data_IF_779288037499
#
_entry.id   IF_779288037499
#
_cell.length_a   1.000
_cell.length_b   1.000
_cell.length_c   1.000
_cell.angle_alpha   90.00
_cell.angle_beta   90.00
_cell.angle_gamma   90.00
#
_symmetry.space_group_name_H-M   'P 1'
#
loop_
_entity.id
_entity.type
_entity.pdbx_description
1 polymer ?
#
# COMPACT_ATOMS: atom_id res chain seq x y z
N UNK A 1 23.28 -63.23 9.71
CA UNK A 1 21.96 -62.32 8.91
C UNK A 1 21.41 -61.06 8.74
N UNK A 2 21.94 -60.14 7.46
CA UNK A 2 22.11 -59.12 6.94
C UNK A 2 20.77 -58.09 7.53
N UNK A 3 20.82 -57.15 7.77
CA UNK A 3 20.29 -55.79 7.98
C UNK A 3 20.13 -55.62 6.81
N UNK A 4 19.25 -55.12 5.79
CA UNK A 4 19.14 -54.72 4.25
C UNK A 4 19.64 -52.84 4.59
N UNK A 5 20.53 -52.86 4.24
CA UNK A 5 20.27 -50.73 3.76
C UNK A 5 19.16 -51.02 1.92
N UNK A 6 18.07 -50.48 3.19
CA UNK A 6 17.68 -49.63 1.73
C UNK A 6 18.24 -48.04 1.60
N UNK A 7 19.11 -47.79 1.41
CA UNK A 7 19.73 -46.46 1.07
C UNK A 7 18.50 -45.97 0.17
N UNK A 8 17.77 -44.63 1.01
CA UNK A 8 16.45 -44.37 -0.10
C UNK A 8 17.71 -43.41 -1.39
N UNK A 9 16.91 -43.46 -2.53
CA UNK A 9 17.44 -43.32 -4.03
C UNK A 9 18.28 -41.60 -3.98
N UNK A 10 19.27 -40.99 -3.49
CA UNK A 10 19.72 -39.76 -4.05
C UNK A 10 19.43 -39.39 -5.59
N UNK A 11 18.05 -38.71 -5.94
CA UNK A 11 17.99 -38.71 -7.47
C UNK A 11 19.26 -37.61 -7.00
N UNK A 12 20.36 -38.24 -7.90
CA UNK A 12 21.24 -36.92 -8.31
C UNK A 12 20.53 -35.91 -9.35
N UNK A 13 20.22 -35.05 -8.92
CA UNK A 13 19.71 -33.92 -9.74
C UNK A 13 21.10 -33.29 -10.60
N UNK A 14 21.27 -33.68 -11.44
CA UNK A 14 22.79 -33.41 -12.74
C UNK A 14 21.99 -31.65 -13.06
N UNK A 15 21.67 -30.76 -12.42
CA UNK A 15 21.51 -29.49 -12.98
C UNK A 15 21.69 -28.68 -10.80
N UNK A 16 22.43 -27.21 -11.60
CA UNK A 16 22.08 -26.50 -10.72
C UNK A 16 21.00 -26.05 -10.44
N UNK A 17 21.17 -25.00 -8.87
CA UNK A 17 19.63 -24.79 -8.29
C UNK A 17 18.71 -23.81 -9.71
N UNK A 18 17.49 -24.01 -9.71
CA UNK A 18 17.16 -23.12 -10.91
C UNK A 18 15.63 -22.54 -9.79
N UNK A 19 15.45 -21.25 -10.42
CA UNK A 19 13.93 -20.51 -9.43
C UNK A 19 12.85 -20.71 -11.07
N UNK A 20 11.85 -21.55 -10.37
CA UNK A 20 10.23 -21.35 -11.12
C UNK A 20 9.36 -20.06 -10.94
N UNK A 21 9.41 -19.57 -9.60
CA UNK A 21 8.75 -18.28 -9.43
C UNK A 21 9.56 -17.55 -8.45
N UNK A 22 9.28 -16.59 -8.04
CA UNK A 22 8.92 -15.22 -7.09
C UNK A 22 7.48 -15.11 -6.46
N UNK A 23 7.29 -14.40 -5.36
CA UNK A 23 6.13 -14.38 -4.82
C UNK A 23 6.12 -13.59 -3.41
N UNK A 24 5.62 -12.70 -3.09
CA UNK A 24 5.29 -11.81 -4.13
C UNK A 24 6.63 -11.32 -5.28
N UNK A 25 6.17 -10.77 -6.28
CA UNK A 25 7.38 -10.31 -7.26
C UNK A 25 7.35 -9.00 -6.81
N UNK A 26 7.49 -8.40 -6.15
CA UNK A 26 7.87 -6.68 -5.17
C UNK A 26 8.00 -6.82 -4.05
N UNK A 27 8.95 -6.10 -3.00
CA UNK A 27 8.95 -5.89 -1.79
C UNK A 27 9.75 -4.41 -1.76
N UNK A 28 9.72 -4.19 -0.25
CA UNK A 28 10.34 -3.29 0.49
C UNK A 28 11.32 -3.86 1.28
N UNK A 29 12.91 -3.41 1.34
CA UNK A 29 13.39 -3.60 2.40
C UNK A 29 12.63 -4.06 3.65
N UNK A 30 13.58 -5.66 3.98
CA UNK A 30 12.85 -6.36 5.41
C UNK A 30 11.70 -7.10 4.68
N UNK A 31 10.81 -6.84 3.60
CA UNK A 31 9.86 -7.80 3.13
C UNK A 31 10.18 -9.49 3.15
N UNK A 32 9.35 -10.07 3.15
CA UNK A 32 9.79 -11.57 3.05
C UNK A 32 9.28 -12.30 1.70
N UNK A 33 10.07 -12.48 0.98
CA UNK A 33 9.99 -13.26 -0.28
C UNK A 33 9.72 -14.98 -0.39
N UNK A 34 9.13 -15.39 -0.89
CA UNK A 34 9.11 -17.19 -1.39
C UNK A 34 9.40 -16.78 -2.92
N UNK A 35 10.34 -18.18 -3.00
CA UNK A 35 11.57 -18.08 -3.82
C UNK A 35 11.39 -19.99 -4.22
N UNK A 36 10.20 -20.14 -5.61
CA UNK A 36 9.97 -21.60 -5.46
C UNK A 36 10.81 -21.98 -6.53
N UNK A 37 11.15 -23.30 -6.84
CA UNK A 37 12.76 -23.74 -7.97
C UNK A 37 13.15 -25.48 -7.50
N UNK A 38 13.77 -25.49 -7.83
CA UNK A 38 14.42 -27.23 -7.63
C UNK A 38 15.85 -27.04 -7.28
N UNK A 39 16.44 -27.72 -6.17
CA UNK A 39 18.03 -27.37 -6.08
C UNK A 39 18.04 -26.42 -5.11
N UNK A 40 17.27 -25.88 -4.66
CA UNK A 40 17.18 -24.77 -3.76
C UNK A 40 18.20 -25.21 -2.82
N UNK A 41 18.41 -25.86 -1.87
CA UNK A 41 18.78 -26.53 -0.94
C UNK A 41 20.57 -26.89 -0.91
N UNK A 42 21.21 -26.44 -0.37
CA UNK A 42 22.81 -27.15 -0.28
C UNK A 42 22.60 -28.78 0.12
N UNK A 43 23.63 -29.27 -0.80
CA UNK A 43 23.85 -31.10 -0.07
C UNK A 43 24.15 -31.05 1.30
N UNK A 44 25.11 -30.24 1.32
CA UNK A 44 25.49 -29.86 3.09
C UNK A 44 24.87 -29.33 4.07
N UNK A 45 25.78 -29.45 5.58
CA UNK A 45 24.34 -28.25 6.07
C UNK A 45 24.86 -26.79 6.13
N UNK A 46 25.13 -26.36 4.39
CA UNK A 46 25.13 -24.99 4.29
C UNK A 46 24.07 -24.10 4.12
N UNK A 47 24.18 -23.02 4.21
CA UNK A 47 22.40 -22.38 3.91
C UNK A 47 22.46 -21.99 2.63
N UNK A 48 21.77 -21.74 1.57
CA UNK A 48 21.62 -21.43 0.19
C UNK A 48 22.01 -19.78 0.38
N UNK A 49 22.57 -18.94 -0.51
CA UNK A 49 22.75 -18.06 -0.61
C UNK A 49 21.86 -17.16 -1.68
N UNK A 50 20.59 -15.85 -1.39
CA UNK A 50 19.79 -15.67 -1.91
C UNK A 50 20.41 -13.79 -2.37
N UNK A 51 20.69 -13.90 -3.49
CA UNK A 51 21.28 -12.41 -3.94
C UNK A 51 20.50 -11.20 -4.97
N UNK A 52 20.40 -10.41 -4.68
CA UNK A 52 19.14 -9.32 -5.01
C UNK A 52 20.11 -7.92 -5.52
N UNK A 53 20.88 -8.74 -7.11
CA UNK A 53 22.00 -8.15 -7.46
C UNK A 53 23.22 -8.21 -7.08
N UNK A 54 23.79 -6.72 -6.23
CA UNK A 54 25.00 -6.97 -5.43
C UNK A 54 24.28 -7.48 -3.88
N UNK A 55 23.86 -7.29 -3.60
CA UNK A 55 23.07 -7.57 -1.75
C UNK A 55 22.87 -8.58 -1.64
N UNK A 56 23.39 -9.57 -0.49
CA UNK A 56 22.61 -10.92 -0.16
C UNK A 56 21.61 -10.88 0.92
N UNK A 57 20.16 -11.19 0.65
CA UNK A 57 19.57 -10.99 1.42
C UNK A 57 19.16 -12.24 2.52
N UNK A 58 18.21 -12.22 3.69
CA UNK A 58 18.90 -13.08 4.53
C UNK A 58 17.60 -14.23 4.57
N UNK A 59 18.38 -15.61 4.89
CA UNK A 59 17.11 -16.60 4.84
C UNK A 59 16.44 -16.93 6.20
N UNK A 60 14.83 -16.83 5.98
CA UNK A 60 14.08 -16.98 6.74
C UNK A 60 13.88 -19.11 6.60
N UNK A 61 13.92 -19.37 5.90
CA UNK A 61 13.75 -21.11 5.98
C UNK A 61 13.83 -21.45 4.77
N UNK A 62 14.42 -22.52 4.55
CA UNK A 62 14.61 -23.18 3.24
C UNK A 62 14.85 -25.29 2.75
N UNK A 63 14.44 -25.26 1.66
CA UNK A 63 13.73 -26.58 1.33
C UNK A 63 14.27 -27.09 -0.01
N UNK A 64 14.34 -27.94 -0.50
CA UNK A 64 14.55 -28.64 -1.98
C UNK A 64 14.05 -27.86 -2.89
N UNK A 65 12.78 -27.11 -2.86
CA UNK A 65 11.53 -26.88 -3.30
C UNK A 65 11.20 -24.98 -3.13
N UNK A 66 11.73 -25.15 -2.34
CA UNK A 66 11.38 -23.25 -1.87
C UNK A 66 12.53 -22.76 -0.75
N UNK A 67 12.78 -21.54 -1.29
CA UNK A 67 13.40 -20.68 0.17
C UNK A 67 12.46 -19.43 0.46
N UNK A 68 12.17 -19.11 1.64
CA UNK A 68 11.92 -18.30 2.29
C UNK A 68 12.99 -17.08 2.39
N UNK A 69 13.03 -15.77 1.85
CA UNK A 69 14.41 -14.90 2.06
C UNK A 69 13.83 -13.46 2.59
N UNK A 70 14.44 -12.72 3.07
CA UNK A 70 14.41 -11.12 3.06
C UNK A 70 14.96 -10.25 2.38
N UNK A 71 14.21 -9.35 1.83
CA UNK A 71 15.00 -8.45 0.68
C UNK A 71 15.95 -7.53 1.78
N UNK A 72 17.51 -7.49 1.94
CA UNK A 72 18.06 -6.57 2.17
C UNK A 72 18.16 -5.22 2.09
N UNK A 73 18.47 -4.33 2.87
CA UNK A 73 18.56 -2.96 2.72
C UNK A 73 19.35 -2.74 1.84
N UNK A 74 19.52 -1.54 0.97
CA UNK A 74 20.20 -0.93 -0.20
C UNK A 74 19.75 -1.85 -1.34
N UNK A 75 18.99 -2.91 -1.46
CA UNK A 75 18.49 -3.97 -2.89
C UNK A 75 17.73 -2.89 -3.82
N UNK A 76 18.13 -2.84 -4.73
CA UNK A 76 17.49 -2.14 -5.87
C UNK A 76 16.91 -3.60 -6.90
N UNK A 77 15.72 -2.53 -7.88
CA UNK A 77 15.30 -3.91 -9.04
C UNK A 77 16.12 -4.59 -9.56
N UNK A 78 15.79 -5.47 -9.88
CA UNK A 78 16.89 -6.38 -10.94
C UNK A 78 17.14 -7.97 -11.01
N UNK A 79 17.78 -8.34 -11.23
CA UNK A 79 17.66 -9.71 -10.92
C UNK A 79 17.83 -10.26 -9.61
N UNK A 80 17.05 -11.67 -8.67
CA UNK A 80 17.28 -12.76 -7.83
C UNK A 80 17.93 -13.64 -8.53
N UNK A 81 19.04 -13.76 -7.88
CA UNK A 81 19.42 -15.65 -7.94
C UNK A 81 19.48 -16.23 -6.54
N UNK A 82 19.53 -17.46 -6.75
CA UNK A 82 19.72 -18.56 -5.54
C UNK A 82 21.38 -19.14 -6.12
N UNK A 83 22.25 -19.28 -4.73
CA UNK A 83 23.25 -19.95 -4.71
C UNK A 83 23.67 -20.78 -3.69
N UNK A 84 23.74 -22.41 -4.46
CA UNK A 84 24.14 -23.46 -3.80
C UNK A 84 25.06 -24.43 -4.56
N UNK A 85 25.85 -24.68 -3.19
CA UNK A 85 27.05 -25.76 -4.17
C UNK A 85 27.74 -25.96 -4.87
N UNK A 86 28.18 -24.15 -4.56
CA UNK A 86 29.26 -23.42 -5.88
C UNK A 86 28.16 -22.87 -7.14
N UNK A 87 27.17 -23.28 -7.50
CA UNK A 87 26.57 -23.20 -8.28
C UNK A 87 25.69 -22.31 -8.58
N UNK A 88 24.83 -21.09 -9.49
CA UNK A 88 24.14 -20.25 -9.61
C UNK A 88 22.86 -20.79 -10.50
N UNK A 89 21.59 -20.06 -9.74
CA UNK A 89 19.99 -20.31 -10.51
C UNK A 89 20.18 -19.56 -11.78
N UNK A 90 19.34 -19.51 -12.67
CA UNK A 90 18.83 -18.74 -13.86
C UNK A 90 18.40 -17.42 -12.66
N UNK A 91 18.50 -16.04 -13.21
CA UNK A 91 18.27 -14.72 -12.94
C UNK A 91 16.18 -15.06 -12.73
N UNK A 92 16.09 -13.61 -11.58
CA UNK A 92 14.60 -14.05 -11.92
C UNK A 92 14.41 -12.58 -11.54
N UNK A 93 13.76 -12.02 -12.51
CA UNK A 93 13.51 -10.17 -12.53
C UNK A 93 12.34 -9.78 -10.92
N UNK A 94 12.79 -8.69 -10.06
CA UNK A 94 12.36 -9.03 -8.67
C UNK A 94 12.29 -6.97 -8.81
N UNK A 95 11.08 -6.59 -8.58
CA UNK A 95 10.91 -4.91 -8.19
C UNK A 95 11.15 -4.98 -6.53
N UNK A 96 12.00 -3.66 -6.44
CA UNK A 96 12.27 -3.51 -4.54
C UNK A 96 12.03 -1.96 -5.16
N UNK A 97 10.79 -1.85 -4.00
CA UNK A 97 10.51 -0.29 -3.76
C UNK A 97 11.87 0.94 -2.74
N UNK A 98 12.11 1.63 -3.15
CA UNK A 98 13.22 2.09 -3.03
C UNK A 98 12.33 3.51 -1.99
N UNK A 99 13.05 3.54 -0.64
CA UNK A 99 12.76 5.03 -0.19
C UNK A 99 12.81 6.32 -0.64
N UNK A 100 11.75 7.30 -0.65
CA UNK A 100 12.20 8.61 -1.48
C UNK A 100 12.22 10.16 -0.28
N UNK A 101 11.27 9.20 0.92
CA UNK A 101 11.38 10.18 1.94
C UNK A 101 11.25 9.19 2.91
N UNK A 102 11.78 9.92 4.18
CA UNK A 102 11.55 9.35 5.75
C UNK A 102 11.61 10.49 6.73
N UNK A 103 11.59 9.44 7.86
CA UNK A 103 11.03 10.31 8.79
C UNK A 103 10.04 11.17 8.91
N UNK A 104 8.88 10.37 8.49
CA UNK A 104 7.10 10.66 8.20
C UNK A 104 6.43 9.93 8.76
N UNK A 105 5.42 10.83 9.12
CA UNK A 105 4.40 9.84 9.92
C UNK A 105 2.89 9.93 9.42
N UNK A 106 3.12 8.68 8.34
CA UNK A 106 2.18 8.90 7.67
C UNK A 106 0.96 7.25 8.20
N UNK A 107 -0.68 8.23 8.20
CA UNK A 107 -1.60 6.98 8.56
C UNK A 107 -2.27 6.83 7.56
N UNK A 108 -2.33 6.93 6.45
CA UNK A 108 -3.02 7.22 4.91
C UNK A 108 -2.86 6.86 3.56
N UNK A 109 -3.29 7.05 2.72
CA UNK A 109 -2.38 7.32 1.74
C UNK A 109 -1.46 9.05 1.28
N UNK A 110 -0.78 8.52 0.21
CA UNK A 110 -0.04 9.67 -0.29
C UNK A 110 -1.05 10.19 -1.22
N UNK A 111 -1.29 11.40 -1.62
CA UNK A 111 -1.86 12.14 -2.69
C UNK A 111 -0.92 12.56 -3.64
N UNK A 112 -1.35 12.78 -4.81
CA UNK A 112 -0.77 13.31 -5.91
C UNK A 112 -1.33 14.19 -7.01
N UNK A 113 -1.02 15.72 -6.30
CA UNK A 113 -0.92 16.48 -7.97
C UNK A 113 -0.91 16.26 -9.30
N UNK A 114 -1.44 17.17 -10.30
CA UNK A 114 -1.40 16.44 -11.57
C UNK A 114 0.48 16.83 -12.18
N UNK A 115 1.11 17.36 -11.51
CA UNK A 115 2.25 17.94 -11.69
C UNK A 115 3.21 16.04 -11.17
N UNK A 116 3.00 15.85 -10.43
CA UNK A 116 3.20 14.39 -9.99
C UNK A 116 4.00 14.80 -8.20
N UNK A 117 3.80 15.80 -7.89
CA UNK A 117 4.09 16.00 -6.53
C UNK A 117 3.89 15.32 -5.58
N UNK A 118 3.93 14.29 -5.12
CA UNK A 118 3.57 13.77 -3.51
C UNK A 118 3.06 14.56 -2.01
N UNK A 119 2.18 14.41 -1.73
CA UNK A 119 1.74 15.27 -0.81
C UNK A 119 1.28 14.02 0.50
N UNK A 120 1.93 13.96 2.01
CA UNK A 120 1.71 13.32 2.80
C UNK A 120 1.61 13.99 4.25
N UNK A 121 0.87 13.50 5.15
CA UNK A 121 0.47 13.67 6.51
C UNK A 121 1.11 13.51 7.97
N UNK A 122 1.78 13.86 7.95
CA UNK A 122 2.41 13.95 9.24
C UNK A 122 1.46 13.92 10.42
N UNK A 123 0.98 12.60 10.88
CA UNK A 123 -0.30 12.95 12.05
C UNK A 123 0.72 12.27 13.40
N UNK A 124 0.41 13.56 14.65
CA UNK A 124 0.87 12.84 15.75
C UNK A 124 -0.35 12.31 16.26
N UNK A 125 0.33 12.13 17.76
CA UNK A 125 -1.04 11.17 18.89
C UNK A 125 -2.31 12.28 18.94
N UNK A 126 -2.89 12.26 18.97
CA UNK A 126 -4.19 13.29 18.68
C UNK A 126 -4.21 14.16 20.18
N UNK A 127 -4.51 15.64 19.68
CA UNK A 127 -4.54 16.41 19.77
C UNK A 127 -2.93 17.16 20.35
N UNK A 128 -2.43 16.60 19.94
CA UNK A 128 -0.31 16.68 19.53
C UNK A 128 -0.38 17.88 18.66
N UNK A 129 0.15 19.38 18.69
CA UNK A 129 0.92 19.80 17.84
C UNK A 129 2.31 19.44 17.09
N UNK A 130 2.07 19.63 15.64
CA UNK A 130 3.16 19.50 15.07
C UNK A 130 3.76 20.70 14.29
N UNK A 131 4.89 20.60 13.99
CA UNK A 131 5.47 22.00 13.24
C UNK A 131 5.20 21.69 11.60
N UNK A 132 4.90 20.45 11.39
CA UNK A 132 4.40 20.53 10.17
C UNK A 132 3.48 18.92 9.74
N UNK A 133 2.31 19.38 9.32
CA UNK A 133 1.34 18.58 9.25
C UNK A 133 0.97 17.92 7.81
N UNK A 134 1.52 18.73 7.19
CA UNK A 134 1.59 18.39 5.72
C UNK A 134 2.91 18.51 4.85
N UNK A 135 3.76 17.14 4.36
CA UNK A 135 4.82 17.54 3.81
C UNK A 135 4.55 17.53 2.11
N UNK A 136 5.44 18.27 1.38
CA UNK A 136 5.59 18.04 -0.02
C UNK A 136 7.00 17.50 -0.81
N UNK A 137 6.58 16.38 -0.94
CA UNK A 137 7.89 15.73 -1.99
C UNK A 137 8.04 15.95 -3.44
N UNK A 138 8.68 16.87 -3.53
CA UNK A 138 8.66 17.34 -5.21
C UNK A 138 9.41 16.28 -6.34
N UNK A 139 9.11 16.46 -7.51
CA UNK A 139 9.55 15.48 -8.50
C UNK A 139 11.07 14.94 -8.47
N UNK A 140 11.78 15.57 -7.65
CA UNK A 140 13.01 15.35 -7.66
C UNK A 140 13.08 15.10 -6.26
N UNK A 141 12.09 14.41 -5.53
CA UNK A 141 12.52 14.17 -4.50
C UNK A 141 13.11 15.03 -3.20
N UNK A 142 12.76 16.21 -3.41
CA UNK A 142 13.18 17.12 -2.33
C UNK A 142 11.70 17.63 -1.20
N UNK A 143 12.13 17.10 -0.03
CA UNK A 143 10.97 17.11 0.82
C UNK A 143 10.81 18.49 1.65
N UNK A 144 9.54 19.24 1.55
CA UNK A 144 9.50 20.42 2.12
C UNK A 144 7.79 20.82 2.60
N UNK A 145 8.17 21.20 3.77
CA UNK A 145 6.74 22.06 4.81
C UNK A 145 6.14 22.34 3.89
N UNK A 146 5.10 21.89 3.55
CA UNK A 146 3.35 22.21 2.97
C UNK A 146 2.11 23.12 3.68
N UNK A 147 2.02 22.15 4.54
CA UNK A 147 0.78 23.21 5.57
C UNK A 147 1.82 23.01 6.89
N UNK A 148 1.07 23.57 7.56
CA UNK A 148 1.37 24.20 9.27
C UNK A 148 0.62 24.17 9.63
N UNK A 149 -0.01 23.60 11.11
CA UNK A 149 -1.20 24.13 12.53
C UNK A 149 -2.17 23.26 12.39
N UNK A 150 -2.36 22.10 10.94
CA UNK A 150 -3.73 21.70 11.09
C UNK A 150 -3.38 20.51 12.05
N UNK A 151 -4.27 20.77 13.16
CA UNK A 151 -4.18 19.02 13.99
C UNK A 151 -4.65 18.03 13.23
N UNK A 152 -3.74 16.96 13.98
CA UNK A 152 -4.10 15.69 13.07
C UNK A 152 -4.24 15.66 11.66
N UNK A 153 -4.06 16.19 10.57
CA UNK A 153 -4.17 15.74 9.63
C UNK A 153 -4.25 14.27 8.98
N UNK A 154 -4.95 13.98 8.47
CA UNK A 154 -5.43 12.28 8.54
C UNK A 154 -5.56 12.10 6.95
N UNK A 155 -5.98 12.49 6.34
CA UNK A 155 -6.24 12.42 4.41
C UNK A 155 -6.14 13.74 3.66
N UNK A 156 -5.94 13.27 2.30
CA UNK A 156 -5.86 14.38 1.48
C UNK A 156 -6.49 13.97 -0.41
N UNK A 157 -7.30 14.78 -0.72
CA UNK A 157 -7.77 14.45 -1.74
C UNK A 157 -7.65 15.74 -2.42
N UNK A 158 -7.66 15.98 -3.99
CA UNK A 158 -7.89 16.80 -5.12
C UNK A 158 -9.02 16.73 -5.73
N UNK A 159 -9.65 17.46 -5.78
CA UNK A 159 -10.69 17.76 -6.87
C UNK A 159 -10.43 18.24 -8.32
N UNK A 160 -11.47 17.80 -9.26
CA UNK A 160 -11.10 18.09 -10.91
C UNK A 160 -10.48 19.30 -11.12
N UNK A 161 -10.22 20.25 -10.22
CA UNK A 161 -9.42 21.51 -10.83
C UNK A 161 -8.40 21.44 -10.39
N UNK A 162 -7.52 20.59 -9.21
CA UNK A 162 -6.33 20.36 -8.98
C UNK A 162 -6.42 21.41 -7.55
N UNK A 163 -7.34 21.05 -6.68
CA UNK A 163 -7.72 21.95 -5.51
C UNK A 163 -7.68 21.06 -4.58
N UNK A 164 -6.41 21.00 -3.54
CA UNK A 164 -6.53 20.47 -2.35
C UNK A 164 -6.94 20.78 -0.98
N UNK A 165 -7.91 19.48 -0.86
CA UNK A 165 -8.48 19.40 0.53
C UNK A 165 -7.75 17.71 1.43
N UNK A 166 -7.84 18.52 2.86
CA UNK A 166 -7.43 17.71 4.22
C UNK A 166 -8.22 17.31 4.63
N UNK A 167 -8.31 15.98 5.13
CA UNK A 167 -9.20 15.64 6.66
C UNK A 167 -8.57 15.99 7.85
N UNK A 168 -9.09 16.85 9.11
CA UNK A 168 -8.70 16.72 10.29
C UNK A 168 -9.43 15.63 11.11
N UNK A 169 -8.78 14.90 11.99
CA UNK A 169 -9.49 13.97 12.80
C UNK A 169 -9.83 14.77 14.33
N UNK A 170 -9.03 15.71 14.65
CA UNK A 170 -8.93 16.33 15.72
C UNK A 170 -10.12 17.40 15.86
N UNK A 171 -10.23 18.32 14.68
CA UNK A 171 -11.19 19.11 14.65
C UNK A 171 -12.39 18.61 13.95
N UNK A 172 -12.49 17.60 13.65
CA UNK A 172 -13.89 16.89 12.75
C UNK A 172 -14.63 18.17 11.82
N UNK A 173 -13.07 18.07 10.94
CA UNK A 173 -13.27 19.06 9.75
C UNK A 173 -12.83 18.59 8.51
N UNK A 174 -13.41 19.28 7.48
CA UNK A 174 -12.20 19.09 6.18
C UNK A 174 -11.97 20.57 5.86
N UNK A 175 -10.37 20.80 5.58
CA UNK A 175 -10.14 21.87 4.74
C UNK A 175 -9.73 21.85 3.54
N UNK A 176 -9.94 23.18 3.06
CA UNK A 176 -9.45 23.78 1.80
C UNK A 176 -8.12 24.39 1.86
N UNK A 177 -7.25 23.78 1.20
CA UNK A 177 -5.78 23.95 1.26
C UNK A 177 -5.17 24.55 -0.43
N UNK A 178 -4.74 26.02 0.27
CA UNK A 178 -4.34 27.13 -1.60
C UNK A 178 -2.69 26.18 -1.72
N UNK A 179 -2.36 26.89 -3.17
CA UNK A 179 -1.65 26.39 -3.17
C UNK A 179 0.10 26.71 -2.66
N UNK A 180 0.09 28.02 -1.65
CA UNK A 180 0.70 28.52 -0.73
C UNK A 180 0.59 27.50 0.61
N UNK A 181 -0.23 26.63 0.70
CA UNK A 181 -0.64 25.68 1.84
C UNK A 181 -1.55 26.74 3.57
N UNK A 182 -2.28 27.79 2.73
CA UNK A 182 -2.90 28.32 3.94
C UNK A 182 -4.40 27.97 3.64
N UNK A 183 -4.79 27.63 4.93
CA UNK A 183 -6.48 26.74 4.98
C UNK A 183 -7.52 27.32 5.12
N UNK A 184 -8.43 26.96 4.78
CA UNK A 184 -9.81 27.41 5.18
C UNK A 184 -10.91 26.18 5.33
N UNK A 185 -11.52 26.48 6.26
CA UNK A 185 -12.74 25.27 6.49
C UNK A 185 -13.60 25.17 5.32
N UNK A 186 -13.42 24.13 5.05
CA UNK A 186 -14.76 23.83 3.78
C UNK A 186 -15.79 23.11 4.44
N UNK A 187 -15.40 22.00 5.42
CA UNK A 187 -16.53 21.70 6.26
C UNK A 187 -16.46 21.03 7.39
N UNK A 188 -17.49 21.45 8.86
CA UNK A 188 -16.97 21.12 9.89
C UNK A 188 -18.60 20.02 10.00
N UNK A 189 -18.43 19.22 12.10
CA UNK A 189 -19.06 19.15 12.58
C UNK A 189 -19.14 17.27 11.99
N UNK A 190 -18.00 17.02 11.45
CA UNK A 190 -17.78 15.38 10.48
C UNK A 190 -17.36 14.41 12.22
N UNK A 191 -17.56 14.84 13.02
CA UNK A 191 -16.74 13.69 14.07
C UNK A 191 -15.47 13.69 14.42
N UNK A 192 -15.16 12.16 14.10
CA UNK A 192 -13.72 11.93 13.63
C UNK A 192 -13.35 11.95 12.37
N UNK A 193 -13.49 13.31 11.98
CA UNK A 193 -12.92 13.06 10.13
C UNK A 193 -11.91 12.16 9.65
N UNK A 194 -11.87 11.20 8.45
CA UNK A 194 -10.86 10.40 8.29
C UNK A 194 -9.99 10.59 7.03
N UNK A 195 -10.98 9.31 5.92
CA UNK A 195 -10.61 9.45 5.02
C UNK A 195 -11.15 10.21 4.13
N UNK A 196 -11.19 10.51 2.82
CA UNK A 196 -11.58 11.43 1.76
C UNK A 196 -11.68 10.98 0.46
N UNK A 197 -12.60 11.50 0.01
CA UNK A 197 -12.60 10.86 -2.07
C UNK A 197 -13.91 11.63 -2.08
N UNK A 198 -13.14 12.13 -3.70
CA UNK A 198 -14.48 13.04 -4.22
C UNK A 198 -15.07 11.67 -5.39
N UNK A 199 -16.33 11.83 -5.80
CA UNK A 199 -16.85 11.26 -6.88
C UNK A 199 -16.61 11.78 -7.93
N UNK A 200 -17.20 11.24 -9.35
CA UNK A 200 -16.85 11.52 -10.41
C UNK A 200 -17.83 13.04 -10.62
N UNK A 201 -18.99 13.32 -9.84
CA UNK A 201 -19.62 14.16 -9.77
C UNK A 201 -19.30 15.46 -9.26
N UNK A 202 -17.80 15.43 -8.50
CA UNK A 202 -17.13 16.48 -7.34
C UNK A 202 -17.93 16.88 -6.09
N UNK A 203 -18.93 15.76 -5.33
CA UNK A 203 -19.26 15.54 -4.66
C UNK A 203 -18.09 14.92 -3.31
N UNK A 204 -18.02 15.65 -1.76
CA UNK A 204 -16.75 15.04 -1.12
C UNK A 204 -17.41 14.19 -0.31
N UNK A 205 -16.79 13.03 -0.20
CA UNK A 205 -17.48 11.97 0.83
C UNK A 205 -15.89 12.13 1.85
N UNK A 206 -16.63 12.05 3.25
CA UNK A 206 -15.88 11.72 4.38
C UNK A 206 -16.40 10.68 5.31
N UNK A 207 -15.52 9.97 5.77
CA UNK A 207 -15.28 9.21 6.79
C UNK A 207 -15.60 9.18 8.25
N UNK A 208 -16.36 9.68 9.14
CA UNK A 208 -15.99 9.54 10.34
C UNK A 208 -15.73 7.64 11.13
N UNK A 209 -14.88 8.23 11.94
CA UNK A 209 -14.77 6.51 12.99
C UNK A 209 -15.93 6.31 13.70
N UNK A 210 -17.01 7.09 14.03
CA UNK A 210 -17.99 6.86 14.75
C UNK A 210 -18.99 5.77 13.70
N UNK A 211 -18.94 5.57 12.34
CA UNK A 211 -19.58 4.95 11.44
C UNK A 211 -20.42 5.71 10.88
N UNK A 212 -20.36 6.56 10.44
CA UNK A 212 -20.72 7.52 9.45
C UNK A 212 -19.88 8.02 8.23
N UNK A 213 -20.45 7.83 6.76
CA UNK A 213 -20.02 8.52 5.82
C UNK A 213 -21.18 9.53 5.50
N UNK A 214 -20.26 10.78 5.15
CA UNK A 214 -20.80 11.59 5.08
C UNK A 214 -20.59 11.80 3.40
N UNK A 215 -21.71 12.53 2.69
CA UNK A 215 -21.57 13.42 1.47
C UNK A 215 -22.07 14.62 1.55
N UNK A 216 -20.71 15.68 1.14
CA UNK A 216 -20.85 17.03 0.64
C UNK A 216 -21.27 17.23 -0.36
N UNK A 217 -22.07 17.75 -1.14
CA UNK A 217 -22.49 18.29 -2.15
C UNK A 217 -21.79 19.59 -2.92
N UNK A 218 -21.86 19.93 -4.16
CA UNK A 218 -21.04 21.23 -4.59
C UNK A 218 -21.42 22.67 -4.01
N UNK A 219 -22.81 22.36 -3.48
CA UNK A 219 -23.34 23.70 -2.74
C UNK A 219 -23.20 23.26 -1.68
N UNK A 220 -22.76 22.74 -0.84
CA UNK A 220 -21.81 22.33 0.19
C UNK A 220 -22.96 21.58 1.38
N UNK A 221 -24.21 21.72 0.65
CA UNK A 221 -25.27 20.83 1.66
C UNK A 221 -24.66 19.47 1.87
N UNK A 222 -24.76 18.89 3.33
CA UNK A 222 -23.82 17.88 3.59
C UNK A 222 -25.06 16.70 4.21
N UNK A 223 -24.59 15.76 4.18
CA UNK A 223 -25.92 14.60 3.72
C UNK A 223 -25.37 13.17 4.70
N UNK A 224 -25.72 12.57 5.56
CA UNK A 224 -25.34 11.38 5.49
C UNK A 224 -25.51 10.56 4.91
N UNK A 225 -24.46 9.86 4.21
CA UNK A 225 -24.79 8.73 2.82
C UNK A 225 -24.86 7.75 2.89
N UNK A 226 -23.93 6.95 4.08
CA UNK A 226 -24.25 5.36 4.64
C UNK A 226 -23.73 5.30 6.25
N UNK A 227 -23.99 4.39 6.63
CA UNK A 227 -23.74 4.30 7.92
C UNK A 227 -22.79 2.70 8.05
N UNK A 228 -21.70 2.66 8.97
CA UNK A 228 -20.93 1.44 8.67
C UNK A 228 -20.76 1.31 10.44
N UNK A 229 -20.05 0.54 11.09
CA UNK A 229 -19.51 -0.23 11.73
C UNK A 229 -18.73 0.87 12.67
N UNK A 230 -18.78 1.26 14.08
CA UNK A 230 -17.25 2.26 14.44
C UNK A 230 -16.41 1.51 14.36
N UNK A 231 -15.09 2.27 14.05
CA UNK A 231 -13.81 2.04 14.11
C UNK A 231 -13.12 2.61 14.73
N UNK A 232 -12.15 1.88 15.44
CA UNK A 232 -10.77 2.08 15.86
C UNK A 232 -9.71 2.78 15.21
N UNK A 233 -9.29 2.41 14.40
CA UNK A 233 -8.31 2.79 12.79
C UNK A 233 -9.36 3.64 11.82
N UNK A 234 -8.49 4.73 11.11
CA UNK A 234 -8.90 5.76 10.61
C UNK A 234 -9.92 4.71 9.38
N UNK A 235 -11.16 5.49 8.79
CA UNK A 235 -11.75 5.20 7.61
C UNK A 235 -10.71 5.18 6.54
N UNK A 236 -10.63 4.89 5.43
CA UNK A 236 -10.09 5.03 4.09
C UNK A 236 -11.42 4.57 2.88
N UNK A 237 -11.22 5.48 1.94
CA UNK A 237 -12.13 6.23 1.41
C UNK A 237 -11.68 6.03 -0.16
N UNK A 238 -11.79 5.34 -1.39
CA UNK A 238 -11.71 5.59 -2.78
C UNK A 238 -13.37 5.30 -3.25
N UNK A 239 -12.96 5.78 -4.91
CA UNK A 239 -14.26 5.14 -5.92
C UNK A 239 -13.64 4.52 -6.26
N UNK A 240 -14.99 3.13 -6.78
CA UNK A 240 -14.21 2.77 -8.33
C UNK A 240 -14.70 2.79 -9.32
N UNK A 241 -14.28 1.96 -10.62
CA UNK A 241 -14.42 2.38 -11.88
C UNK A 241 -16.14 2.49 -12.51
N UNK A 242 -16.86 2.12 -11.38
CA UNK A 242 -18.47 1.98 -11.41
C UNK A 242 -19.08 3.12 -10.92
N UNK A 243 -18.31 3.76 -10.18
CA UNK A 243 -18.64 5.03 -8.88
C UNK A 243 -19.02 4.33 -7.61
N UNK A 244 -19.09 3.23 -7.43
CA UNK A 244 -19.38 2.96 -5.97
C UNK A 244 -18.12 3.11 -4.82
N UNK A 245 -18.55 3.32 -3.83
CA UNK A 245 -17.59 4.18 -3.03
C UNK A 245 -16.90 2.64 -2.38
N UNK A 246 -15.68 2.38 -1.78
CA UNK A 246 -15.22 1.11 -1.11
C UNK A 246 -14.44 1.76 0.12
N UNK A 247 -14.64 1.17 0.91
CA UNK A 247 -14.34 1.63 2.68
C UNK A 247 -13.93 0.67 3.25
N UNK A 248 -12.25 0.99 3.77
CA UNK A 248 -11.22 0.08 4.99
C UNK A 248 -11.21 0.85 6.26
N UNK A 249 -11.39 0.27 7.30
CA UNK A 249 -10.75 0.74 8.13
C UNK A 249 -11.26 -0.09 9.28
N UNK A 250 -13.07 -0.45 9.74
CA UNK A 250 -13.60 -1.18 10.33
C UNK A 250 -13.38 -2.66 10.03
N UNK A 251 -12.71 -3.71 11.14
CA UNK A 251 -12.57 -4.89 11.08
C UNK A 251 -11.55 -5.46 10.23
N UNK A 252 -11.53 -6.46 9.55
CA UNK A 252 -11.29 -7.55 7.92
C UNK A 252 -11.73 -6.98 6.90
N UNK A 253 -12.60 -6.30 6.89
CA UNK A 253 -13.20 -6.18 5.76
C UNK A 253 -12.59 -4.98 4.98
N UNK A 254 -13.17 -5.17 3.03
CA UNK A 254 -13.63 -4.01 2.61
C UNK A 254 -14.79 -3.65 1.91
N UNK A 255 -15.29 -2.96 2.77
CA UNK A 255 -17.20 -2.66 2.44
C UNK A 255 -17.16 -1.86 0.68
N UNK A 256 -18.25 -2.30 0.13
CA UNK A 256 -18.77 -1.42 -1.06
C UNK A 256 -20.26 -1.01 -0.53
N UNK A 257 -19.85 0.23 -0.73
CA UNK A 257 -21.47 0.99 -0.65
C UNK A 257 -21.50 1.78 -2.17
N UNK A 258 -22.82 1.22 -3.16
CA UNK A 258 -23.53 1.64 -3.84
C UNK A 258 -23.53 3.02 -4.02
N UNK A 259 -23.89 3.39 -5.23
CA UNK A 259 -24.59 4.47 -5.50
C UNK A 259 -25.93 5.34 -4.36
N UNK A 260 -26.61 4.81 -4.19
CA UNK A 260 -27.46 4.70 -3.31
C UNK A 260 -27.49 4.78 -1.48
N UNK A 261 -26.49 4.31 -1.57
CA UNK A 261 -25.86 4.38 0.07
C UNK A 261 -26.55 2.84 0.51
N UNK A 262 -26.56 1.96 -0.20
CA UNK A 262 -26.43 0.77 0.85
C UNK A 262 -24.97 -0.29 0.51
N UNK A 263 -24.71 -0.45 1.70
CA UNK A 263 -23.38 -1.49 2.27
C UNK A 263 -23.98 -2.77 2.05
N UNK A 264 -22.35 -3.40 1.35
CA UNK A 264 -22.34 -4.71 1.22
C UNK A 264 -20.69 -4.72 1.56
N UNK A 265 -20.35 -5.94 1.81
CA UNK A 265 -18.90 -6.78 1.96
C UNK A 265 -18.48 -6.56 0.38
N UNK A 266 -17.38 -6.23 0.04
CA UNK A 266 -16.83 -6.38 -1.61
C UNK A 266 -15.70 -7.51 -1.17
N UNK A 267 -14.62 -7.39 0.13
CA UNK A 267 -14.03 -8.32 -0.06
C UNK A 267 -13.74 -8.82 1.84
N UNK A 268 -13.68 -9.94 2.31
CA UNK A 268 -13.47 -10.16 3.66
C UNK A 268 -12.00 -11.64 4.17
N UNK A 269 -11.63 -11.05 5.09
CA UNK A 269 -10.17 -11.91 5.62
C UNK A 269 -8.82 -11.29 5.53
N UNK A 270 -8.77 -9.80 5.44
CA UNK A 270 -7.25 -8.81 5.55
C UNK A 270 -6.98 -8.75 6.79
N UNK A 271 -6.30 -8.66 7.55
CA UNK A 271 -5.22 -8.38 8.38
C UNK A 271 -5.20 -6.96 8.22
N UNK A 272 -6.30 -5.91 8.93
CA UNK A 272 -5.79 -4.09 9.17
C UNK A 272 -5.78 -3.46 7.95
N UNK A 273 -6.85 -3.95 7.11
CA UNK A 273 -7.00 -3.58 5.69
C UNK A 273 -6.73 -1.71 6.26
N UNK A 274 -5.87 -0.61 5.39
CA UNK A 274 -5.77 0.17 5.26
C UNK A 274 -6.12 1.23 3.95
N UNK A 275 -4.95 2.12 3.71
CA UNK A 275 -5.56 2.89 2.54
C UNK A 275 -5.37 1.97 1.14
N UNK A 276 -6.17 2.40 0.32
CA UNK A 276 -6.55 1.89 -0.88
C UNK A 276 -6.31 2.80 -2.66
N UNK A 277 -6.14 1.82 -3.70
CA UNK A 277 -6.29 2.14 -4.66
C UNK A 277 -6.87 1.63 -6.23
N UNK A 278 -7.57 2.30 -6.51
CA UNK A 278 -7.71 1.07 -7.89
C UNK A 278 -7.01 1.05 -9.02
N UNK A 279 -6.69 0.27 -9.91
CA UNK A 279 -5.69 0.53 -10.89
C UNK A 279 -7.07 0.67 -12.39
N UNK A 280 -6.12 0.94 -13.32
CA UNK A 280 -7.53 1.27 -15.06
C UNK A 280 -8.03 -0.15 -14.97
N UNK A 281 -7.82 -1.00 -14.83
CA UNK A 281 -8.40 -2.70 -15.14
C UNK A 281 -9.21 -2.75 -14.17
N UNK A 282 -9.60 -2.01 -13.03
CA UNK A 282 -10.27 -2.27 -11.97
C UNK A 282 -10.63 -2.81 -10.84
N UNK A 283 -8.72 -3.36 -10.52
CA UNK A 283 -8.48 -4.17 -9.40
C UNK A 283 -8.47 -2.79 -8.33
N UNK A 284 -8.41 -3.35 -7.21
CA UNK A 284 -8.38 -3.00 -6.02
C UNK A 284 -7.21 -3.46 -5.40
N UNK A 285 -6.10 -2.24 -4.98
CA UNK A 285 -4.85 -2.57 -3.77
C UNK A 285 -5.24 -1.78 -2.96
N UNK A 286 -4.33 -2.77 -1.55
CA UNK A 286 -5.18 -2.19 -0.11
C UNK A 286 -3.81 -2.67 0.58
N UNK A 287 -3.38 -1.88 1.04
CA UNK A 287 -2.31 -1.70 2.73
C UNK A 287 -2.70 -2.49 3.55
N UNK A 288 -2.58 -4.06 3.83
CA UNK A 288 -3.44 -4.86 4.34
C UNK A 288 -2.26 -5.89 4.93
N UNK A 289 -2.43 -6.95 5.25
CA UNK A 289 -2.38 -8.87 5.47
C UNK A 289 -2.97 -9.51 4.61
N UNK A 290 -2.29 -10.53 4.33
CA UNK A 290 -2.77 -11.36 3.52
C UNK A 290 -2.30 -12.91 4.22
N UNK A 291 -2.63 -13.74 5.00
CA UNK A 291 -1.88 -14.98 5.28
C UNK A 291 -1.23 -14.50 6.11
N UNK A 292 -1.07 -13.57 6.77
CA UNK A 292 -0.38 -13.24 7.90
C UNK A 292 0.96 -12.51 7.51
N UNK A 293 1.25 -12.16 6.34
CA UNK A 293 2.54 -11.09 6.11
C UNK A 293 1.65 -9.67 4.90
N UNK A 294 2.47 -9.01 6.05
CA UNK A 294 1.94 -7.56 5.36
C UNK A 294 1.76 -7.43 4.23
N UNK A 295 1.79 -5.98 3.55
CA UNK A 295 2.23 -5.49 2.09
C UNK A 295 1.15 -4.58 1.41
N UNK A 296 0.98 -4.74 0.58
CA UNK A 296 -0.15 -4.51 -0.72
C UNK A 296 -0.55 -5.83 -1.19
N UNK A 297 -2.05 -5.88 -1.44
CA UNK A 297 -2.78 -6.92 -1.67
C UNK A 297 -4.00 -6.37 -2.75
N UNK A 298 -3.39 -7.15 -3.75
CA UNK A 298 -4.23 -6.79 -4.83
C UNK A 298 -5.60 -7.36 -4.78
N UNK A 299 -6.86 -7.28 -5.38
CA UNK A 299 -7.75 -7.89 -5.23
C UNK A 299 -8.73 -7.58 -6.06
N UNK A 300 -9.15 -8.66 -7.33
CA UNK A 300 -9.63 -8.13 -8.77
C UNK A 300 -11.11 -8.16 -8.71
N UNK A 301 -12.12 -7.65 -9.79
CA UNK A 301 -13.26 -7.46 -9.98
C UNK A 301 -13.97 -8.63 -9.32
N UNK A 302 -13.74 -10.20 -9.39
CA UNK A 302 -14.40 -11.46 -8.84
C UNK A 302 -13.76 -11.64 -7.32
N UNK A 303 -13.17 -10.90 -6.70
CA UNK A 303 -13.01 -11.19 -5.09
C UNK A 303 -11.66 -12.16 -5.06
N UNK A 304 -11.00 -12.48 -5.87
CA UNK A 304 -9.71 -13.13 -5.53
C UNK A 304 -8.49 -11.87 -4.82
N UNK A 305 -8.24 -12.43 -4.44
CA UNK A 305 -7.02 -11.93 -3.48
C UNK A 305 -5.62 -12.32 -3.78
N UNK A 306 -4.33 -11.67 -3.79
CA UNK A 306 -2.88 -11.95 -3.52
C UNK A 306 -2.28 -11.01 -3.10
N UNK A 307 -1.10 -11.32 -2.63
CA UNK A 307 0.07 -10.12 -2.00
C UNK A 307 0.90 -9.54 -3.21
N UNK A 308 0.53 -8.78 -3.78
CA UNK A 308 2.11 -8.41 -5.04
C UNK A 308 3.30 -7.48 -4.02
N UNK A 309 2.92 -7.27 -3.10
CA UNK A 309 4.49 -6.16 -2.62
C UNK A 309 4.72 -6.32 -1.13
N UNK A 310 5.37 -7.44 -0.67
CA UNK A 310 5.80 -7.94 0.88
C UNK A 310 6.24 -6.22 1.15
N UNK A 311 5.98 -6.01 2.55
CA UNK A 311 6.24 -4.64 2.96
C UNK A 311 6.08 -4.80 4.48
N UNK A 312 6.65 -3.91 5.61
CA UNK A 312 6.21 -3.82 7.07
C UNK A 312 5.43 -2.36 7.31
N UNK A 313 4.90 -2.24 7.81
CA UNK A 313 4.29 -0.65 8.06
C UNK A 313 3.83 0.01 7.10
N UNK A 314 2.98 -0.67 6.17
CA UNK A 314 2.35 -0.14 4.96
C UNK A 314 1.07 0.27 5.05
N UNK A 315 0.54 1.34 5.14
CA UNK A 315 -0.21 1.88 5.51
C UNK A 315 -0.91 2.94 4.22
N UNK A 316 -0.73 2.71 3.07
CA UNK A 316 -1.17 3.24 1.93
C UNK A 316 -0.29 3.20 0.72
N UNK A 317 -1.24 3.39 -0.43
CA UNK A 317 -0.63 3.49 -1.62
C UNK A 317 -1.30 4.67 -2.71
N UNK A 318 -0.62 4.83 -3.97
CA UNK A 318 -0.89 6.17 -4.51
C UNK A 318 -0.25 5.76 -6.00
N UNK A 319 -0.73 5.50 -6.81
CA UNK A 319 -0.62 5.45 -8.39
C UNK A 319 -0.18 6.43 -9.24
N UNK A 320 1.05 6.93 -9.82
CA UNK A 320 1.80 7.90 -10.07
C UNK A 320 1.79 7.80 -11.57
N UNK A 321 1.99 9.23 -12.14
CA UNK A 321 2.65 9.42 -13.73
C UNK A 321 3.50 8.00 -14.40
N UNK A 322 3.57 8.18 -15.13
CA UNK A 322 4.72 7.08 -15.71
C UNK A 322 4.59 5.94 -15.25
N UNK A 323 3.48 5.07 -14.97
CA UNK A 323 3.25 3.94 -14.68
C UNK A 323 3.99 2.89 -13.43
N UNK A 324 4.42 4.14 -12.75
CA UNK A 324 4.80 3.63 -10.90
C UNK A 324 3.95 3.91 -9.95
N UNK A 325 4.34 3.27 -8.70
CA UNK A 325 3.41 3.46 -7.11
C UNK A 325 4.38 4.06 -6.24
N UNK A 326 3.83 5.00 -5.37
CA UNK A 326 4.06 5.70 -4.65
C UNK A 326 3.19 4.93 -3.30
N UNK A 327 4.09 3.90 -2.74
CA UNK A 327 3.86 3.40 -0.97
C UNK A 327 4.05 4.27 0.00
N UNK A 328 3.73 4.54 1.39
CA UNK A 328 3.37 5.20 1.81
C UNK A 328 3.77 3.79 3.19
N UNK A 329 4.72 3.83 3.70
CA UNK A 329 4.86 3.39 5.52
C UNK A 329 4.53 4.08 6.55
N UNK A 330 4.37 4.08 7.90
CA UNK A 330 4.62 4.58 8.84
C UNK A 330 5.75 5.55 9.31
N UNK A 331 6.78 5.34 8.35
CA UNK A 331 7.90 5.88 8.80
C UNK A 331 8.27 7.03 6.86
N UNK A 332 8.17 6.19 6.28
CA UNK A 332 8.42 6.76 4.71
C UNK A 332 7.88 6.34 3.97
N UNK A 333 8.01 6.84 2.70
CA UNK A 333 7.32 6.65 1.59
C UNK A 333 8.33 6.29 0.12
N UNK A 334 7.87 5.44 0.00
CA UNK A 334 8.48 4.72 -1.37
C UNK A 334 8.16 4.90 -2.34
N UNK A 335 8.88 4.75 -3.73
CA UNK A 335 8.65 4.58 -4.69
C UNK A 335 9.12 3.37 -5.63
N UNK A 336 8.22 2.75 -6.37
CA UNK A 336 8.55 1.35 -6.88
C UNK A 336 7.67 1.62 -8.21
N UNK A 337 8.62 1.41 -9.39
CA UNK A 337 8.22 0.66 -11.12
C UNK A 337 7.61 -0.23 -10.99
N UNK A 338 6.58 0.02 -11.75
CA UNK A 338 5.50 -1.50 -11.51
C UNK A 338 4.92 -1.53 -12.81
N UNK A 339 4.78 -0.67 -13.81
CA UNK A 339 4.58 -0.67 -14.75
C UNK A 339 2.71 -0.83 -14.83
N UNK A 340 2.38 -0.06 -14.11
CA UNK A 340 0.50 -0.54 -13.77
C UNK A 340 0.00 0.97 -13.55
N UNK A 341 -0.84 1.20 -15.07
CA UNK A 341 -1.47 2.91 -14.65
C UNK A 341 -2.89 2.64 -13.06
N UNK A 342 -2.75 3.67 -12.70
CA UNK A 342 -4.26 3.74 -11.62
C UNK A 342 -5.20 4.38 -12.58
N UNK A 343 -6.45 4.20 -11.93
CA UNK A 343 -7.33 4.82 -11.96
C UNK A 343 -7.69 6.31 -12.16
N UNK A 344 -7.54 6.57 -12.85
CA UNK A 344 -8.06 8.20 -13.21
C UNK A 344 -9.71 8.41 -13.37
N UNK A 345 -10.03 9.23 -12.01
CA UNK A 345 -11.29 9.64 -11.72
C UNK A 345 -11.91 10.52 -12.24
N UNK A 346 -10.76 11.61 -13.11
CA UNK A 346 -11.00 12.66 -14.05
C UNK A 346 -11.31 11.75 -15.42
N UNK A 347 -12.29 12.13 -16.13
CA UNK A 347 -12.18 11.77 -17.54
C UNK A 347 -11.14 12.60 -18.14
N UNK A 348 -10.32 12.03 -19.32
CA UNK A 348 -9.75 12.96 -20.18
C UNK A 348 -10.30 13.59 -21.42
#
# INVERSE_FOLDING_TARGET
MGFSDRILGKKHLNGGPRIDSIAPAHALAGGEIRITGAGLRPQELLRPKVRFGSSEGSIVVSSDGFVVARVPEGATSGPVVVATDGHISNPYDFGVAVPIAESLHLVTNPALDAEGNIYATFSAPRGQKVPVSIYRIDTNYAVKPFVQEMMNATSIAFDRQGQMYASSRFDGAVYRVTPNGSMTIYAEGLGIATGIAFDREQSLYVGDRNGTIFKIARDQQMFVFATLEMSVSAYHLTFGPQGDLFVTGPNDRVFKVDPSGTVSTFYKGLGRPQGMAFDADGNLYVAASLSGTRGIVKITPDANARLEVAGQGMVGLAFAPGRSVILATTNAVHHLSWNIAGLSLIPE
#
